data_IF_675724140250
#
_entry.id   IF_675724140250
#
_cell.length_a   1.000
_cell.length_b   1.000
_cell.length_c   1.000
_cell.angle_alpha   90.00
_cell.angle_beta   90.00
_cell.angle_gamma   90.00
#
_symmetry.space_group_name_H-M   'P 1'
#
loop_
_entity.id
_entity.type
_entity.pdbx_description
1 polymer ?
#
# COMPACT_ATOMS: atom_id res chain seq x y z
N UNK A 1 2.51 -0.99 22.09
CA UNK A 1 1.35 -0.39 20.98
C UNK A 1 0.34 -0.57 21.94
N UNK A 2 -0.78 0.30 21.72
CA UNK A 2 -2.09 0.56 22.50
C UNK A 2 -3.04 -0.85 22.59
N UNK A 3 -3.44 -1.04 23.33
CA UNK A 3 -4.57 -2.36 23.30
C UNK A 3 -6.03 -1.96 23.79
N UNK A 4 -6.85 -2.93 23.01
CA UNK A 4 -8.31 -2.25 23.48
C UNK A 4 -8.72 -2.24 24.70
N UNK A 5 -8.12 -2.48 26.25
CA UNK A 5 -8.29 -2.21 27.37
C UNK A 5 -7.33 -1.21 27.95
N UNK A 6 -6.57 -0.59 27.13
CA UNK A 6 -6.43 1.04 27.32
C UNK A 6 -7.09 2.00 26.82
N UNK A 7 -7.62 2.06 25.68
CA UNK A 7 -8.69 2.83 25.39
C UNK A 7 -9.61 2.97 26.09
N UNK A 8 -10.24 1.46 26.40
CA UNK A 8 -11.47 1.46 27.72
C UNK A 8 -10.89 2.46 28.89
N UNK A 9 -9.35 2.09 29.13
CA UNK A 9 -9.04 2.57 30.62
C UNK A 9 -9.12 4.35 30.87
N UNK A 10 -8.84 4.59 29.48
CA UNK A 10 -8.56 6.00 29.38
C UNK A 10 -10.26 6.58 29.08
N UNK A 11 -11.20 5.86 28.49
CA UNK A 11 -12.71 6.22 28.91
C UNK A 11 -12.79 6.19 30.14
N UNK A 12 -13.05 5.06 30.74
CA UNK A 12 -12.92 5.24 32.53
C UNK A 12 -12.60 6.13 33.01
N UNK A 13 -11.58 6.56 32.99
CA UNK A 13 -10.69 8.00 33.61
C UNK A 13 -11.64 9.75 33.02
N UNK A 14 -12.16 9.29 31.61
CA UNK A 14 -12.78 10.40 31.30
C UNK A 14 -11.75 10.85 30.56
N UNK A 15 -10.69 10.60 29.79
CA UNK A 15 -9.79 10.73 28.85
C UNK A 15 -10.10 10.70 27.33
N UNK A 16 -10.97 11.29 27.11
CA UNK A 16 -11.32 11.07 25.90
C UNK A 16 -10.32 11.15 24.79
N UNK A 17 -9.02 12.16 24.83
CA UNK A 17 -8.34 12.66 24.06
C UNK A 17 -7.40 11.00 23.88
N UNK A 18 -7.20 10.88 24.84
CA UNK A 18 -5.81 9.71 25.12
C UNK A 18 -6.77 8.45 24.39
N UNK A 19 -8.12 8.34 24.61
CA UNK A 19 -8.69 7.14 24.18
C UNK A 19 -8.62 7.50 22.57
N UNK A 20 -8.87 8.46 22.21
CA UNK A 20 -9.21 9.01 20.62
C UNK A 20 -7.53 8.48 19.80
N UNK A 21 -6.90 8.92 20.52
CA UNK A 21 -5.22 8.76 19.89
C UNK A 21 -5.03 7.15 20.28
N UNK A 22 -5.30 6.65 21.02
CA UNK A 22 -5.07 5.26 21.26
C UNK A 22 -5.76 4.70 20.24
N UNK A 23 -6.95 4.99 19.88
CA UNK A 23 -8.00 3.90 19.04
C UNK A 23 -7.78 4.38 17.51
N UNK A 24 -7.03 5.70 17.00
CA UNK A 24 -6.59 5.97 16.21
C UNK A 24 -5.42 4.99 15.72
N UNK A 25 -4.39 4.56 16.32
CA UNK A 25 -2.90 3.52 16.19
C UNK A 25 -4.02 2.47 15.91
N UNK A 26 -4.84 1.88 16.70
CA UNK A 26 -5.11 0.68 16.69
C UNK A 26 -6.20 0.44 15.32
N UNK A 27 -7.08 1.68 14.84
CA UNK A 27 -7.71 1.27 13.39
C UNK A 27 -6.80 1.35 12.42
N UNK A 28 -5.76 1.93 12.53
CA UNK A 28 -4.57 2.10 11.28
C UNK A 28 -4.23 0.67 10.94
N UNK A 29 -3.47 -0.21 12.38
CA UNK A 29 -2.28 -1.60 12.38
C UNK A 29 -3.51 -2.60 12.46
N UNK A 30 -4.48 -2.00 13.23
CA UNK A 30 -5.44 -3.62 13.25
C UNK A 30 -6.96 -3.42 13.21
N UNK A 31 -7.84 -3.35 12.91
CA UNK A 31 -9.40 -2.79 12.75
C UNK A 31 -9.86 -3.93 13.04
N UNK A 32 -10.43 -3.63 14.63
CA UNK A 32 -11.16 -4.80 14.48
C UNK A 32 -12.50 -4.39 14.66
N UNK A 33 -13.59 -5.26 14.56
CA UNK A 33 -15.12 -4.90 14.95
C UNK A 33 -15.28 -3.84 16.35
N UNK A 34 -15.30 -4.30 16.59
CA UNK A 34 -14.92 -3.71 18.38
C UNK A 34 -14.37 -2.52 18.48
N UNK A 35 -13.06 -2.28 17.81
CA UNK A 35 -12.77 -0.68 17.96
C UNK A 35 -13.49 0.26 16.67
N UNK A 36 -14.09 -0.06 15.96
CA UNK A 36 -15.33 0.62 15.41
C UNK A 36 -15.91 0.58 15.99
N UNK A 37 -16.15 -0.02 16.77
CA UNK A 37 -17.82 0.32 17.31
C UNK A 37 -17.38 1.24 18.60
N UNK A 38 -15.99 1.45 19.15
CA UNK A 38 -15.86 2.18 20.81
C UNK A 38 -15.29 3.39 19.55
N UNK A 39 -15.04 3.38 18.29
CA UNK A 39 -15.09 4.66 17.96
C UNK A 39 -15.97 5.81 17.87
N UNK A 40 -17.11 4.49 16.79
CA UNK A 40 -18.83 5.04 16.48
C UNK A 40 -19.28 5.83 18.52
N UNK A 41 -19.17 5.08 19.88
CA UNK A 41 -19.46 5.20 20.70
C UNK A 41 -19.18 7.12 21.32
N UNK A 42 -17.37 7.40 21.23
CA UNK A 42 -17.09 8.19 21.62
C UNK A 42 -16.99 9.58 20.35
N UNK A 43 -17.64 9.35 19.16
CA UNK A 43 -17.53 10.22 18.22
C UNK A 43 -18.39 11.37 18.31
N UNK A 44 -18.38 12.72 18.52
CA UNK A 44 -19.59 13.75 18.93
C UNK A 44 -20.29 13.95 17.54
N UNK A 45 -19.77 13.15 16.45
CA UNK A 45 -20.29 13.68 15.00
C UNK A 45 -21.25 12.51 14.56
N UNK A 46 -22.51 13.01 14.62
CA UNK A 46 -23.59 11.73 14.33
C UNK A 46 -23.16 10.86 12.73
N UNK A 47 -23.39 12.10 11.24
CA UNK A 47 -22.98 11.26 10.39
C UNK A 47 -21.67 10.39 10.79
N UNK A 48 -20.47 10.95 11.78
CA UNK A 48 -19.16 10.03 11.67
C UNK A 48 -19.23 8.83 12.31
N UNK A 49 -20.29 8.69 13.69
CA UNK A 49 -20.32 7.40 14.00
C UNK A 49 -21.55 6.53 13.39
N UNK A 50 -22.35 7.26 12.62
CA UNK A 50 -23.02 6.30 11.91
C UNK A 50 -21.85 5.47 10.80
N UNK A 51 -20.79 6.18 10.17
CA UNK A 51 -20.36 5.73 9.40
C UNK A 51 -19.19 4.54 10.08
N UNK A 52 -18.95 4.88 11.25
CA UNK A 52 -18.11 3.68 12.59
C UNK A 52 -18.91 2.61 12.53
N UNK A 53 -20.22 2.87 13.07
CA UNK A 53 -21.00 1.27 13.34
C UNK A 53 -20.95 0.70 12.05
N UNK A 54 -21.10 1.13 11.14
CA UNK A 54 -21.57 0.77 9.87
C UNK A 54 -19.59 -0.03 9.30
N UNK A 55 -19.17 0.61 9.54
CA UNK A 55 -17.52 -0.47 9.64
C UNK A 55 -17.15 -1.79 10.36
N UNK A 56 -17.61 -1.54 12.08
CA UNK A 56 -17.95 -2.53 12.71
C UNK A 56 -18.71 -3.80 12.22
N UNK A 57 -19.96 -3.61 11.54
CA UNK A 57 -20.69 -4.54 10.97
C UNK A 57 -20.39 -4.91 9.56
N UNK A 58 -19.11 -4.23 8.64
CA UNK A 58 -18.47 -5.73 7.87
C UNK A 58 -17.60 -6.24 8.63
N UNK A 59 -17.03 -5.88 9.33
CA UNK A 59 -16.02 -6.78 9.95
C UNK A 59 -16.50 -8.30 10.97
N UNK A 60 -17.70 -7.46 11.59
CA UNK A 60 -19.00 -8.35 12.43
C UNK A 60 -20.18 -8.58 11.85
N UNK A 61 -21.05 -8.67 10.82
CA UNK A 61 -22.06 -8.38 10.70
C UNK A 61 -23.43 -9.35 11.98
N UNK A 62 -22.92 -9.88 12.99
CA UNK A 62 -23.27 -10.47 14.09
C UNK A 62 -23.55 -9.29 15.43
N UNK A 63 -22.79 -7.96 15.03
CA UNK A 63 -22.21 -7.06 16.24
C UNK A 63 -23.64 -6.69 16.69
N UNK A 64 -24.79 -7.45 17.24
CA UNK A 64 -25.65 -6.31 17.30
C UNK A 64 -25.58 -4.79 18.53
N UNK A 65 -24.86 -4.46 18.82
CA UNK A 65 -24.24 -3.24 19.38
C UNK A 65 -24.05 -2.12 18.36
N UNK A 66 -23.64 -2.33 17.16
CA UNK A 66 -23.27 -1.71 16.12
C UNK A 66 -24.63 -1.27 15.39
N UNK A 67 -25.40 -3.01 15.07
CA UNK A 67 -26.59 -2.37 14.90
C UNK A 67 -27.38 -1.94 15.50
N UNK A 68 -27.56 -2.01 16.96
CA UNK A 68 -28.17 -1.41 18.02
C UNK A 68 -28.51 0.45 17.81
N UNK A 69 -26.39 0.76 17.83
CA UNK A 69 -26.19 2.11 17.26
C UNK A 69 -26.81 2.70 15.91
N UNK A 70 -26.76 2.15 14.94
CA UNK A 70 -27.39 2.51 14.04
C UNK A 70 -28.80 2.45 13.92
N UNK A 71 -30.00 2.05 14.64
CA UNK A 71 -31.26 2.19 15.07
C UNK A 71 -31.10 3.39 15.58
N UNK A 72 -31.03 3.48 16.52
CA UNK A 72 -30.72 4.86 17.68
C UNK A 72 -30.58 5.99 16.45
N UNK A 73 -29.45 6.46 15.70
CA UNK A 73 -29.14 6.99 15.30
C UNK A 73 -29.84 6.94 13.73
N UNK A 74 -31.18 6.54 13.48
CA UNK A 74 -32.28 6.58 12.13
C UNK A 74 -31.89 6.25 10.77
N UNK A 75 -30.58 5.14 10.81
CA UNK A 75 -30.03 4.73 10.06
C UNK A 75 -30.18 3.78 9.84
N UNK A 76 -30.85 3.00 8.55
CA UNK A 76 -31.12 2.01 7.91
C UNK A 76 -29.67 0.70 7.29
N UNK A 77 -29.85 -0.34 7.97
CA UNK A 77 -28.87 -1.71 7.94
C UNK A 77 -28.85 -1.89 6.45
N UNK A 78 -29.50 -1.52 5.19
CA UNK A 78 -29.13 -1.91 3.78
C UNK A 78 -28.65 -0.86 2.84
N UNK A 79 -28.76 0.50 2.93
CA UNK A 79 -28.18 1.81 2.74
C UNK A 79 -26.53 1.50 2.48
N UNK A 80 -25.79 0.75 2.99
CA UNK A 80 -24.52 0.67 3.18
C UNK A 80 -23.75 -0.36 2.18
N UNK A 81 -24.49 -1.10 1.69
CA UNK A 81 -23.62 -2.46 0.64
C UNK A 81 -23.57 -1.52 -0.94
N UNK A 82 -24.34 -0.40 -1.02
CA UNK A 82 -24.33 0.72 -1.98
C UNK A 82 -23.16 1.63 -1.86
N UNK A 83 -23.13 2.09 -0.33
CA UNK A 83 -22.27 2.84 0.01
C UNK A 83 -20.81 2.98 -0.08
N UNK A 84 -20.62 1.23 0.07
CA UNK A 84 -19.12 0.66 0.18
C UNK A 84 -19.10 0.43 -0.94
N UNK A 85 -19.59 0.13 -2.03
CA UNK A 85 -19.56 0.10 -3.72
C UNK A 85 -19.18 1.90 -4.08
N UNK A 86 -19.82 2.96 -3.96
CA UNK A 86 -19.26 3.92 -4.13
C UNK A 86 -17.86 4.25 -3.39
N UNK A 87 -17.82 4.28 -2.12
CA UNK A 87 -16.96 4.82 -1.33
C UNK A 87 -15.57 4.17 -2.46
N UNK A 88 -15.78 2.95 -2.21
CA UNK A 88 -14.95 2.11 -3.19
C UNK A 88 -14.31 2.53 -4.70
N UNK A 89 -15.49 2.81 -5.46
CA UNK A 89 -15.85 3.64 -6.95
C UNK A 89 -14.53 5.07 -6.34
N UNK A 90 -15.46 5.18 -5.38
CA UNK A 90 -14.57 7.12 -5.49
C UNK A 90 -13.18 6.88 -4.84
N UNK A 91 -12.53 6.14 -4.25
CA UNK A 91 -11.18 5.41 -3.88
C UNK A 91 -10.48 4.84 -4.59
N UNK A 92 -11.44 3.99 -5.83
CA UNK A 92 -10.55 3.54 -6.82
C UNK A 92 -10.26 4.57 -8.11
N UNK A 93 -10.98 5.77 -7.88
CA UNK A 93 -11.41 6.45 -8.98
C UNK A 93 -10.00 7.38 -8.62
N UNK A 94 -9.94 8.03 -7.13
CA UNK A 94 -8.90 8.83 -6.89
C UNK A 94 -7.28 7.69 -6.83
N UNK A 95 -7.15 6.88 -6.44
CA UNK A 95 -6.48 6.13 -7.07
C UNK A 95 -5.92 5.81 -8.61
N UNK A 96 -6.60 6.03 -9.29
CA UNK A 96 -6.53 5.57 -10.79
C UNK A 96 -6.13 7.23 -11.18
N UNK A 97 -6.37 8.49 -10.68
CA UNK A 97 -5.73 9.52 -11.04
C UNK A 97 -4.15 10.10 -10.60
N UNK A 98 -4.06 9.32 -9.61
CA UNK A 98 -3.06 8.79 -9.25
C UNK A 98 -2.14 8.55 -9.96
N UNK A 99 -2.24 7.31 -10.61
CA UNK A 99 -1.54 6.55 -10.97
C UNK A 99 -1.13 7.39 -12.64
N UNK A 100 0.48 7.51 -12.80
CA UNK A 100 0.90 7.51 -13.60
C UNK A 100 0.81 6.07 -14.69
N UNK A 101 0.80 5.55 -14.59
CA UNK A 101 0.58 4.23 -15.37
C UNK A 101 -1.02 4.04 -15.89
N UNK A 102 -1.87 3.80 -15.26
CA UNK A 102 -3.29 4.32 -16.17
C UNK A 102 -3.94 5.08 -16.64
N UNK A 103 -3.08 6.52 -16.46
CA UNK A 103 -3.50 7.62 -17.52
C UNK A 103 -2.77 7.39 -19.30
N UNK A 104 -2.05 6.45 -18.99
CA UNK A 104 -1.56 5.99 -20.41
C UNK A 104 -2.54 5.23 -21.20
N UNK A 105 -3.36 4.66 -20.54
CA UNK A 105 -4.55 3.71 -20.86
C UNK A 105 -5.65 4.66 -21.50
N UNK A 106 -6.39 4.36 -23.04
CA UNK A 106 -7.68 4.67 -23.19
C UNK A 106 -8.55 4.44 -22.33
N UNK A 107 -9.91 5.88 -22.58
CA UNK A 107 -10.62 5.37 -21.27
C UNK A 107 -11.67 4.01 -21.15
N UNK A 108 -11.73 3.39 -23.11
CA UNK A 108 -11.67 2.16 -23.15
C UNK A 108 -11.68 0.86 -22.20
N UNK A 109 -9.93 0.70 -22.29
CA UNK A 109 -9.11 0.08 -21.98
C UNK A 109 -9.20 -0.04 -20.33
N UNK A 110 -9.49 1.19 -19.35
CA UNK A 110 -9.97 1.75 -18.71
C UNK A 110 -11.11 0.92 -17.70
N UNK A 111 -11.71 1.47 -18.65
CA UNK A 111 -13.64 0.76 -18.36
C UNK A 111 -13.40 -0.40 -18.43
N UNK A 112 -12.57 -1.68 -19.24
CA UNK A 112 -12.89 -2.64 -18.80
C UNK A 112 -11.84 -3.60 -18.05
N UNK A 113 -10.60 -2.67 -17.53
CA UNK A 113 -9.56 -3.19 -16.32
C UNK A 113 -10.52 -3.31 -15.16
N UNK A 114 -11.25 -2.38 -14.89
CA UNK A 114 -11.81 -2.03 -13.90
C UNK A 114 -13.33 -2.90 -13.88
N UNK A 115 -13.89 -2.75 -14.61
CA UNK A 115 -15.06 -3.89 -14.89
C UNK A 115 -14.78 -5.15 -15.14
N UNK A 116 -13.81 -5.78 -15.70
CA UNK A 116 -13.07 -6.81 -15.46
C UNK A 116 -12.94 -7.31 -14.43
N UNK A 117 -12.17 -6.07 -13.45
CA UNK A 117 -11.35 -6.76 -11.59
C UNK A 117 -12.97 -6.77 -11.16
N UNK A 118 -13.83 -6.00 -10.78
CA UNK A 118 -15.32 -6.10 -10.05
C UNK A 118 -16.00 -7.10 -10.25
N UNK A 119 -16.26 -7.91 -12.09
CA UNK A 119 -16.62 -9.14 -12.11
C UNK A 119 -15.80 -9.88 -11.46
N UNK A 120 -14.38 -9.98 -11.59
CA UNK A 120 -13.86 -11.17 -10.94
C UNK A 120 -13.89 -11.35 -9.33
N UNK A 121 -13.74 -10.16 -8.94
CA UNK A 121 -14.20 -10.00 -7.45
C UNK A 121 -15.35 -10.83 -7.11
N UNK A 122 -16.66 -10.67 -7.99
CA UNK A 122 -18.05 -10.80 -7.34
C UNK A 122 -18.16 -12.54 -7.89
N UNK A 123 -17.23 -12.87 -9.28
CA UNK A 123 -17.19 -14.17 -9.88
C UNK A 123 -16.53 -14.94 -8.30
N UNK A 124 -15.13 -14.60 -7.64
CA UNK A 124 -14.22 -15.39 -6.78
C UNK A 124 -15.52 -15.57 -5.38
N UNK A 125 -16.27 -14.12 -5.12
CA UNK A 125 -16.77 -14.31 -3.68
C UNK A 125 -18.35 -15.10 -4.19
N UNK A 126 -18.85 -15.13 -5.54
CA UNK A 126 -19.79 -15.96 -5.97
C UNK A 126 -19.45 -17.64 -6.04
N UNK A 127 -18.37 -17.76 -6.31
CA UNK A 127 -17.78 -19.03 -6.32
C UNK A 127 -17.16 -19.68 -4.76
N UNK A 128 -16.88 -18.90 -3.92
CA UNK A 128 -16.80 -18.75 -2.53
C UNK A 128 -17.82 -19.65 -1.73
N UNK A 129 -18.86 -19.16 -2.40
CA UNK A 129 -20.34 -18.95 -1.78
C UNK A 129 -20.83 -20.19 -2.05
N UNK A 130 -20.50 -20.72 -3.40
CA UNK A 130 -21.32 -21.89 -3.94
C UNK A 130 -20.66 -23.04 -3.67
N UNK A 131 -19.19 -23.04 -3.16
CA UNK A 131 -17.96 -24.40 -3.15
C UNK A 131 -17.95 -24.15 -1.54
N UNK A 132 -18.06 -22.98 -0.51
CA UNK A 132 -17.98 -23.49 0.87
C UNK A 132 -19.18 -23.27 1.46
N UNK A 133 -20.36 -24.32 1.19
CA UNK A 133 -21.07 -24.29 2.18
C UNK A 133 -20.96 -24.49 3.23
N UNK A 134 -20.97 -23.48 3.98
CA UNK A 134 -20.61 -23.65 5.55
C UNK A 134 -21.89 -24.12 6.52
N UNK A 135 -21.42 -25.63 6.76
CA UNK A 135 -22.00 -26.36 7.56
C UNK A 135 -21.33 -25.88 8.79
N UNK A 136 -22.85 -25.23 9.66
CA UNK A 136 -22.38 -24.63 10.97
C UNK A 136 -21.74 -24.76 12.00
N UNK A 137 -20.36 -25.92 11.84
CA UNK A 137 -19.21 -25.89 13.13
C UNK A 137 -18.04 -25.02 12.67
N UNK A 138 -18.30 -24.16 13.10
CA UNK A 138 -16.75 -23.08 12.96
C UNK A 138 -15.93 -24.21 13.87
N UNK A 139 -15.35 -24.94 13.43
CA UNK A 139 -13.70 -25.22 14.07
C UNK A 139 -13.29 -24.12 12.91
N UNK A 140 -12.52 -23.01 14.11
CA UNK A 140 -11.39 -22.32 13.31
C UNK A 140 -10.15 -23.48 12.93
N UNK A 141 -10.24 -23.29 11.82
CA UNK A 141 -8.80 -23.85 11.44
C UNK A 141 -7.62 -22.87 11.82
N UNK A 142 -7.21 -23.73 12.59
CA UNK A 142 -5.43 -23.21 13.49
C UNK A 142 -4.68 -23.01 12.44
N UNK A 143 -4.99 -23.00 10.97
CA UNK A 143 -3.97 -22.63 10.20
C UNK A 143 -3.43 -21.32 10.19
N UNK A 144 -2.13 -20.89 10.74
CA UNK A 144 -1.91 -19.65 10.71
C UNK A 144 -1.61 -19.41 9.49
N UNK A 145 -1.60 -18.29 8.53
CA UNK A 145 -2.16 -17.72 7.42
C UNK A 145 -0.20 -17.49 7.54
N UNK A 146 -0.42 -18.03 5.90
CA UNK A 146 1.62 -17.82 5.91
C UNK A 146 2.24 -16.90 5.95
N UNK A 147 3.35 -16.60 6.71
CA UNK A 147 4.08 -15.19 7.01
C UNK A 147 4.74 -14.88 5.64
N UNK A 148 4.43 -14.15 4.59
CA UNK A 148 4.82 -14.04 3.70
C UNK A 148 6.26 -13.22 3.90
N UNK A 149 7.56 -13.80 3.97
CA UNK A 149 8.84 -13.15 4.57
C UNK A 149 8.65 -12.31 3.57
N UNK A 150 8.89 -10.44 3.36
CA UNK A 150 9.24 -9.38 2.33
C UNK A 150 10.67 -9.57 2.98
N UNK A 151 11.93 -10.22 2.14
CA UNK A 151 13.15 -9.77 1.99
C UNK A 151 13.36 -8.33 1.57
N UNK A 152 13.73 -7.60 2.55
CA UNK A 152 14.13 -6.22 2.51
C UNK A 152 15.49 -6.22 1.72
N UNK A 153 15.88 -5.43 0.84
CA UNK A 153 17.19 -5.18 0.16
C UNK A 153 18.02 -4.06 0.81
N UNK A 154 19.36 -4.30 1.09
CA UNK A 154 20.11 -3.12 2.31
C UNK A 154 20.77 -2.53 0.85
N UNK A 155 21.36 -1.43 1.17
CA UNK A 155 21.89 -0.56 0.36
C UNK A 155 23.45 -0.48 -0.51
N UNK A 156 23.30 -2.08 0.94
CA UNK A 156 25.64 -2.08 0.70
C UNK A 156 25.44 -3.76 0.01
N UNK A 157 24.29 -4.01 -0.18
CA UNK A 157 24.31 -5.21 -1.16
C UNK A 157 23.77 -4.85 -2.82
N UNK A 158 22.93 -3.72 -2.54
CA UNK A 158 23.05 -3.01 -3.85
C UNK A 158 24.21 -2.69 -4.15
N UNK A 159 25.09 -2.63 -3.43
CA UNK A 159 26.91 -2.43 -3.98
C UNK A 159 27.20 -2.86 -4.39
N UNK A 160 27.38 -4.10 -3.06
CA UNK A 160 28.19 -5.64 -3.90
C UNK A 160 27.41 -6.28 -5.09
N UNK A 161 26.38 -6.05 -5.18
CA UNK A 161 25.82 -6.47 -6.72
C UNK A 161 26.25 -5.57 -7.76
N UNK A 162 26.33 -4.61 -7.91
CA UNK A 162 27.13 -3.25 -8.88
C UNK A 162 28.12 -3.82 -8.60
N UNK A 163 29.49 -3.61 -7.47
CA UNK A 163 30.80 -3.97 -7.84
C UNK A 163 30.68 -4.87 -8.45
N UNK A 164 30.33 -6.18 -7.87
CA UNK A 164 30.99 -7.48 -8.41
C UNK A 164 31.29 -8.28 -9.77
N UNK A 165 30.25 -6.73 -10.64
CA UNK A 165 30.62 -7.51 -11.57
C UNK A 165 31.91 -6.30 -12.24
N UNK A 166 32.68 -6.21 -12.88
CA UNK A 166 34.19 -5.54 -13.15
C UNK A 166 33.19 -4.98 -14.48
N UNK A 167 32.64 -4.38 -14.57
CA UNK A 167 31.61 -3.89 -16.07
C UNK A 167 32.45 -2.85 -16.19
N UNK A 168 33.14 -2.53 -17.17
CA UNK A 168 33.70 -0.84 -17.75
C UNK A 168 32.32 -0.33 -18.54
N UNK A 169 31.08 -0.43 -17.78
CA UNK A 169 30.20 0.19 -18.64
C UNK A 169 29.41 1.52 -17.40
N UNK A 170 30.14 1.18 -16.20
CA UNK A 170 29.68 2.15 -14.94
C UNK A 170 30.67 2.42 -14.26
N UNK A 171 30.36 3.63 -13.48
CA UNK A 171 31.60 4.44 -12.57
C UNK A 171 30.63 4.04 -11.25
N UNK A 172 30.66 3.79 -10.49
CA UNK A 172 29.67 3.40 -9.28
C UNK A 172 30.36 4.70 -7.86
N UNK A 173 28.93 5.96 -7.78
CA UNK A 173 29.45 6.74 -6.97
C UNK A 173 28.55 7.16 -6.18
N UNK A 174 29.01 6.23 -4.87
CA UNK A 174 27.82 6.52 -3.18
C UNK A 174 28.00 7.94 -3.10
N UNK A 175 26.43 8.59 -3.56
CA UNK A 175 25.88 9.15 -3.06
C UNK A 175 25.15 9.12 -1.80
N UNK A 176 25.67 9.58 -0.64
CA UNK A 176 24.77 9.58 0.51
C UNK A 176 23.77 10.83 0.74
N UNK A 177 23.13 10.97 0.16
CA UNK A 177 22.21 12.38 -0.01
C UNK A 177 21.65 12.10 1.45
N UNK A 178 21.84 13.07 2.73
CA UNK A 178 20.73 12.76 4.03
C UNK A 178 19.65 14.04 3.45
N UNK A 179 19.31 13.62 2.39
CA UNK A 179 18.08 14.43 2.56
C UNK A 179 16.79 14.63 2.44
N UNK A 180 16.37 12.85 3.08
CA UNK A 180 15.38 12.55 3.30
C UNK A 180 15.28 11.13 4.29
N UNK A 181 15.09 11.31 5.93
CA UNK A 181 15.63 10.28 6.64
C UNK A 181 15.70 9.09 6.86
N UNK A 182 14.35 8.71 5.50
CA UNK A 182 14.25 7.46 4.96
C UNK A 182 14.67 6.71 4.34
N UNK A 183 15.36 6.86 3.45
CA UNK A 183 15.78 6.33 1.79
C UNK A 183 17.55 7.09 1.68
N UNK A 184 18.04 5.71 0.98
CA UNK A 184 19.78 5.88 0.92
C UNK A 184 19.07 6.00 -0.75
N UNK A 185 19.78 6.60 -1.42
CA UNK A 185 20.63 7.12 -2.67
C UNK A 185 21.73 6.24 -3.08
N UNK A 186 21.58 5.68 -4.06
CA UNK A 186 22.80 4.90 -5.23
C UNK A 186 22.84 6.05 -6.53
N UNK A 187 24.18 6.79 -7.18
CA UNK A 187 24.35 6.92 -8.02
C UNK A 187 25.32 6.47 -8.81
N UNK A 188 24.47 6.07 -10.04
CA UNK A 188 25.37 5.15 -10.93
C UNK A 188 25.64 5.95 -12.11
N UNK A 189 27.05 6.36 -12.47
CA UNK A 189 27.60 7.22 -13.77
C UNK A 189 27.98 6.47 -14.87
N UNK A 190 26.82 6.73 -15.86
CA UNK A 190 26.97 5.56 -16.94
C UNK A 190 27.44 6.60 -17.84
N UNK A 191 29.05 5.78 -18.49
CA UNK A 191 29.46 6.53 -19.48
C UNK A 191 29.57 6.46 -21.18
N UNK A 192 28.38 7.05 -21.34
CA UNK A 192 28.26 7.18 -23.01
C UNK A 192 29.08 7.52 -23.86
N UNK A 193 29.69 6.48 -23.93
CA UNK A 193 30.82 6.52 -25.22
C UNK A 193 30.74 7.41 -26.28
N UNK A 194 29.60 7.04 -26.78
CA UNK A 194 29.14 7.74 -28.08
C UNK A 194 28.49 9.23 -28.14
N UNK A 195 28.25 9.33 -26.99
CA UNK A 195 27.93 10.66 -27.10
C UNK A 195 29.06 11.71 -25.97
N UNK A 196 30.32 11.09 -25.68
CA UNK A 196 30.83 11.61 -24.48
C UNK A 196 30.20 12.44 -23.57
N UNK A 197 28.75 11.97 -23.10
CA UNK A 197 28.02 12.52 -22.33
C UNK A 197 28.08 11.74 -20.85
N UNK A 198 28.52 12.17 -19.83
CA UNK A 198 28.03 11.45 -18.43
C UNK A 198 26.76 11.44 -18.24
N UNK A 199 25.78 10.40 -17.80
CA UNK A 199 24.18 10.42 -17.45
C UNK A 199 24.55 9.55 -16.13
N UNK A 200 22.96 9.86 -15.55
CA UNK A 200 22.87 9.00 -14.14
C UNK A 200 21.71 8.84 -13.99
N UNK A 201 22.13 7.36 -13.92
CA UNK A 201 20.92 6.21 -13.19
C UNK A 201 20.99 6.52 -11.37
N UNK A 202 19.92 6.58 -10.59
CA UNK A 202 19.58 6.47 -9.29
C UNK A 202 18.63 5.26 -8.89
N UNK A 203 19.63 4.52 -7.90
CA UNK A 203 18.81 3.55 -6.85
C UNK A 203 18.41 3.75 -5.61
N UNK A 204 17.42 4.25 -5.59
CA UNK A 204 16.83 4.07 -3.71
C UNK A 204 16.84 3.27 -3.53
N UNK A 205 16.95 3.07 -1.67
CA UNK A 205 16.78 2.15 -1.13
C UNK A 205 15.69 2.29 -0.34
N UNK A 206 14.53 1.92 0.46
CA UNK A 206 14.17 2.65 1.54
C UNK A 206 13.96 1.84 2.51
N UNK A 207 14.23 2.47 3.74
CA UNK A 207 14.26 1.75 5.17
C UNK A 207 12.68 0.58 5.23
N UNK A 208 11.94 1.02 4.62
CA UNK A 208 10.50 0.48 4.74
C UNK A 208 9.79 0.98 3.48
N UNK A 209 8.43 -0.28 3.00
CA UNK A 209 7.62 0.49 2.01
C UNK A 209 6.82 1.18 2.72
N UNK A 210 6.35 1.51 3.62
CA UNK A 210 5.43 2.79 4.02
C UNK A 210 6.81 4.10 3.59
N UNK A 211 7.76 4.06 3.64
CA UNK A 211 8.92 5.38 3.25
C UNK A 211 9.12 5.66 1.98
N UNK A 212 9.03 3.98 1.16
CA UNK A 212 8.54 4.06 -0.29
C UNK A 212 7.33 4.98 -0.88
N UNK A 213 6.33 4.20 -0.21
CA UNK A 213 4.67 5.09 -0.63
C UNK A 213 4.84 6.28 0.12
N UNK A 214 5.36 7.19 1.29
CA UNK A 214 5.18 8.34 1.45
C UNK A 214 5.98 9.18 0.58
N UNK A 215 6.95 8.45 -0.36
CA UNK A 215 8.57 8.90 -1.21
C UNK A 215 7.49 9.66 -2.74
N UNK A 216 6.08 9.15 -2.81
CA UNK A 216 6.05 8.33 -4.50
C UNK A 216 5.69 9.90 -4.98
N UNK A 217 5.47 10.88 -4.51
CA UNK A 217 5.09 11.82 -4.89
C UNK A 217 6.76 12.61 -5.79
N UNK A 218 7.69 12.58 -4.50
CA UNK A 218 9.04 12.40 -5.06
C UNK A 218 9.88 11.71 -6.55
N UNK A 219 9.19 10.34 -6.49
CA UNK A 219 8.97 9.74 -7.46
C UNK A 219 8.67 9.87 -8.70
N UNK A 220 7.27 10.38 -8.66
CA UNK A 220 6.58 11.12 -9.55
C UNK A 220 7.01 12.53 -10.52
N UNK A 221 7.84 12.95 -9.41
CA UNK A 221 8.71 14.27 -9.89
C UNK A 221 9.64 14.09 -11.68
N UNK A 222 10.04 12.72 -11.02
CA UNK A 222 10.98 12.26 -12.99
C UNK A 222 10.12 12.24 -14.02
N UNK A 223 8.97 12.17 -13.86
CA UNK A 223 7.75 12.27 -15.15
C UNK A 223 8.03 11.78 -15.82
N UNK A 224 7.75 11.82 -17.26
CA UNK A 224 8.12 11.22 -18.67
C UNK A 224 9.27 10.80 -19.06
N UNK A 225 10.31 11.83 -18.20
CA UNK A 225 11.70 11.92 -18.45
C UNK A 225 12.83 10.25 -17.86
N UNK A 226 12.15 10.07 -16.87
CA UNK A 226 12.40 8.37 -16.64
C UNK A 226 11.98 7.26 -17.04
N UNK A 227 12.76 6.23 -16.88
CA UNK A 227 11.53 4.87 -16.60
C UNK A 227 12.70 4.35 -14.99
N UNK A 228 11.47 3.74 -14.63
CA UNK A 228 11.13 3.08 -13.19
C UNK A 228 10.97 1.83 -13.23
N UNK A 229 12.15 1.19 -11.97
CA UNK A 229 11.74 -0.15 -12.20
C UNK A 229 11.47 -0.53 -10.73
N UNK A 230 10.42 -0.60 -9.88
CA UNK A 230 10.66 -1.25 -8.34
C UNK A 230 11.26 -2.93 -8.38
N UNK A 231 11.90 -2.71 -7.20
CA UNK A 231 11.69 -4.18 -6.37
C UNK A 231 11.83 -4.33 -4.73
N UNK A 232 10.74 -4.94 -4.32
CA UNK A 232 11.03 -4.53 -3.16
C UNK A 232 10.99 -3.58 -2.24
N UNK A 233 11.99 -3.05 -1.73
CA UNK A 233 11.88 -1.71 -1.01
C UNK A 233 12.99 -0.95 -2.06
N UNK A 234 13.19 -1.40 -3.01
CA UNK A 234 14.16 -0.61 -4.09
C UNK A 234 13.77 -0.02 -5.23
N UNK A 235 13.95 1.55 -5.80
CA UNK A 235 13.46 1.71 -6.72
C UNK A 235 14.54 2.28 -7.79
N UNK A 236 14.93 1.46 -9.02
CA UNK A 236 15.80 2.10 -9.93
C UNK A 236 15.20 3.32 -10.54
N UNK A 237 15.92 4.25 -10.88
CA UNK A 237 15.30 5.77 -11.70
C UNK A 237 16.29 5.77 -12.92
N UNK A 238 16.00 5.88 -14.27
CA UNK A 238 16.93 5.97 -15.65
C UNK A 238 16.55 6.92 -16.06
N UNK A 239 17.40 7.29 -16.99
CA UNK A 239 16.84 8.14 -18.35
C UNK A 239 15.94 7.62 -19.47
N UNK A 240 15.14 8.42 -20.16
CA UNK A 240 14.02 7.71 -20.73
C UNK A 240 15.22 7.63 -22.19
N UNK A 241 16.01 8.54 -22.41
CA UNK A 241 16.80 8.21 -23.22
C UNK A 241 17.90 6.99 -23.54
N UNK A 242 17.89 6.48 -22.39
CA UNK A 242 19.48 5.96 -22.57
C UNK A 242 19.26 4.80 -23.28
N UNK A 243 20.18 4.24 -24.05
CA UNK A 243 20.41 3.07 -25.17
C UNK A 243 19.84 1.94 -25.03
N UNK A 244 19.02 0.85 -25.32
CA UNK A 244 18.46 -0.04 -25.12
C UNK A 244 19.55 -0.94 -24.42
N UNK A 245 20.93 -1.38 -24.88
CA UNK A 245 21.42 -2.55 -24.38
C UNK A 245 22.27 -1.72 -23.18
N UNK A 246 22.69 -0.73 -22.35
CA UNK A 246 22.75 -0.11 -21.32
C UNK A 246 21.76 -0.30 -20.77
N UNK A 247 20.58 -0.42 -20.56
CA UNK A 247 19.09 0.15 -20.01
C UNK A 247 18.71 -1.19 -19.92
N UNK A 248 18.84 -2.42 -20.70
CA UNK A 248 18.91 -3.87 -20.36
C UNK A 248 19.60 -4.50 -19.41
N UNK A 249 21.03 -4.26 -19.69
CA UNK A 249 21.96 -4.69 -18.37
C UNK A 249 21.84 -3.78 -16.93
N UNK A 250 21.26 -2.60 -17.31
CA UNK A 250 20.95 -1.67 -15.78
C UNK A 250 19.83 -2.59 -15.20
N UNK A 251 18.66 -2.09 -15.91
CA UNK A 251 17.49 -3.54 -15.33
C UNK A 251 17.64 -5.16 -14.71
N UNK A 252 18.59 -5.72 -15.87
CA UNK A 252 18.77 -6.92 -15.18
C UNK A 252 19.75 -7.18 -14.12
N UNK A 253 20.41 -6.50 -13.89
CA UNK A 253 21.78 -6.50 -12.61
C UNK A 253 20.37 -5.90 -11.66
N UNK A 254 19.55 -4.72 -11.87
CA UNK A 254 18.74 -4.41 -10.43
C UNK A 254 17.73 -5.70 -10.35
N UNK A 255 17.43 -6.25 -10.81
CA UNK A 255 16.37 -7.61 -10.88
C UNK A 255 17.30 -8.74 -10.38
N UNK A 256 18.60 -9.17 -10.60
CA UNK A 256 19.00 -10.02 -9.75
C UNK A 256 19.72 -9.63 -8.74
N UNK A 257 19.05 -8.36 -7.69
CA UNK A 257 19.16 -8.58 -6.29
C UNK A 257 18.24 -8.93 -5.69
N UNK A 258 16.61 -9.74 -6.57
CA UNK A 258 15.82 -10.47 -5.66
C UNK A 258 16.19 -12.32 -6.06
N UNK A 259 17.48 -12.40 -6.34
CA UNK A 259 17.66 -13.90 -6.16
C UNK A 259 18.87 -13.91 -5.15
N UNK A 260 19.40 -12.65 -4.29
CA UNK A 260 20.55 -13.08 -3.71
C UNK A 260 20.02 -12.87 -2.31
#
# INVERSE_FOLDING_TARGET
MPTLLDVRSALKDGDKKAATYQLQSILRENPTAEAWLIAAKICNSRPQAIKYARRALMLDPQNHQAEYLLHMFGAPRRTFARQIVHESVDFIARQNDQSVVLKRLSAAQRALLFGGVIVLIVASCMLFSTTFSFSSSLTIADVVPPTVVFNFISADEVMAVFEAENTNLFHLTRITEPQASNRRVIRLSLNDLAYNRTRFAEIFVYDSISAMIDDQAYLSSYGDSAHMVALSNAVLVYPAELRPNIARQLVRRFESLASG
#
